data_IF_093415111198
#
_entry.id   IF_093415111198
#
_cell.length_a   1.000
_cell.length_b   1.000
_cell.length_c   1.000
_cell.angle_alpha   90.00
_cell.angle_beta   90.00
_cell.angle_gamma   90.00
#
_symmetry.space_group_name_H-M   'P 1'
#
loop_
_entity.id
_entity.type
_entity.pdbx_description
1 polymer ?
#
# COMPACT_ATOMS: atom_id res chain seq x y z
N UNK A 1 6.15 -25.86 -1.80
CA UNK A 1 6.81 -24.41 -2.08
C UNK A 1 5.91 -23.57 -2.21
N UNK A 2 5.42 -22.63 -1.05
CA UNK A 2 4.42 -21.85 -1.34
C UNK A 2 4.24 -21.15 -2.34
N UNK A 3 3.40 -21.04 -3.38
CA UNK A 3 2.78 -20.08 -4.13
C UNK A 3 2.55 -18.59 -3.56
N UNK A 4 2.30 -18.06 -2.43
CA UNK A 4 2.36 -16.72 -1.94
C UNK A 4 4.05 -16.02 -1.82
N UNK A 5 4.82 -17.22 -1.53
CA UNK A 5 6.36 -16.35 -1.89
C UNK A 5 6.57 -15.76 -3.02
N UNK A 6 6.29 -16.56 -3.95
CA UNK A 6 6.27 -16.52 -5.48
C UNK A 6 5.60 -15.51 -5.98
N UNK A 7 4.12 -14.71 -5.69
CA UNK A 7 3.36 -13.90 -5.58
C UNK A 7 3.96 -12.64 -5.28
N UNK A 8 4.16 -12.51 -3.82
CA UNK A 8 4.87 -11.29 -3.14
C UNK A 8 6.27 -10.89 -4.14
N UNK A 9 6.86 -12.02 -4.51
CA UNK A 9 7.94 -11.57 -5.39
C UNK A 9 7.71 -11.28 -6.46
N UNK A 10 6.60 -11.29 -7.37
CA UNK A 10 6.60 -10.95 -8.62
C UNK A 10 5.84 -9.62 -8.19
N UNK A 11 5.09 -9.21 -7.01
CA UNK A 11 4.67 -7.90 -7.07
C UNK A 11 5.76 -6.70 -6.46
N UNK A 12 7.09 -7.53 -5.78
CA UNK A 12 8.03 -6.47 -5.71
C UNK A 12 9.03 -6.12 -6.74
N UNK A 13 9.25 -6.94 -7.95
CA UNK A 13 9.77 -6.91 -9.35
C UNK A 13 9.22 -5.71 -9.71
N UNK A 14 7.69 -5.98 -10.02
CA UNK A 14 6.92 -4.92 -10.59
C UNK A 14 7.08 -3.65 -9.56
N UNK A 15 7.03 -3.59 -8.31
CA UNK A 15 7.27 -1.76 -7.52
C UNK A 15 8.48 -1.46 -8.00
N UNK A 16 9.89 -2.18 -7.91
CA UNK A 16 10.97 -1.90 -7.97
C UNK A 16 10.93 -1.27 -9.23
N UNK A 17 10.34 -1.97 -10.28
CA UNK A 17 10.71 -1.53 -11.50
C UNK A 17 9.51 0.45 -11.86
N UNK A 18 8.10 0.31 -11.14
CA UNK A 18 7.96 1.72 -10.66
C UNK A 18 8.44 2.27 -10.80
N UNK A 19 9.30 2.52 -9.25
CA UNK A 19 9.37 3.37 -8.45
C UNK A 19 11.02 3.61 -8.88
N UNK A 20 12.27 2.84 -9.85
CA UNK A 20 12.76 2.78 -10.53
C UNK A 20 12.74 4.15 -11.55
N UNK A 21 11.85 3.98 -12.64
CA UNK A 21 11.10 4.79 -13.43
C UNK A 21 10.71 5.97 -12.61
N UNK A 22 10.12 6.10 -11.71
CA UNK A 22 9.94 7.41 -11.08
C UNK A 22 10.76 8.34 -10.43
N UNK A 23 12.13 7.48 -10.09
CA UNK A 23 13.19 8.05 -10.01
C UNK A 23 14.47 8.75 -10.67
N UNK A 24 14.34 8.21 -12.13
CA UNK A 24 14.73 8.58 -12.86
C UNK A 24 14.17 9.53 -14.13
N UNK A 25 12.86 9.67 -13.86
CA UNK A 25 11.82 10.84 -14.60
C UNK A 25 12.38 11.96 -13.65
N UNK A 26 12.22 11.60 -11.96
CA UNK A 26 12.25 13.03 -11.40
C UNK A 26 13.68 13.46 -11.63
N UNK A 27 14.74 12.89 -12.14
CA UNK A 27 15.65 14.03 -12.36
C UNK A 27 15.79 14.10 -13.92
N UNK A 28 14.42 14.16 -14.78
CA UNK A 28 14.79 14.95 -16.15
C UNK A 28 14.68 13.94 -16.74
N UNK A 29 14.98 12.45 -16.98
CA UNK A 29 14.94 11.59 -17.78
C UNK A 29 13.35 10.94 -18.23
N UNK A 30 13.51 10.89 -19.66
CA UNK A 30 12.51 10.68 -20.00
C UNK A 30 12.78 8.78 -20.34
N UNK A 31 11.61 7.50 -19.70
CA UNK A 31 11.46 6.50 -19.86
C UNK A 31 10.74 5.93 -20.24
N UNK A 32 11.39 5.35 -21.50
CA UNK A 32 9.92 4.47 -22.21
C UNK A 32 8.86 3.11 -21.05
N UNK A 33 8.02 3.00 -21.72
CA UNK A 33 6.87 1.94 -20.21
C UNK A 33 7.30 1.01 -20.98
N UNK A 34 7.92 0.36 -21.86
CA UNK A 34 8.34 -0.86 -22.17
C UNK A 34 9.85 -1.31 -21.61
N UNK A 35 10.74 -0.16 -21.55
CA UNK A 35 12.06 -0.36 -21.14
C UNK A 35 12.01 -0.79 -19.39
N UNK A 36 12.52 -1.93 -19.33
CA UNK A 36 13.21 -2.57 -17.76
C UNK A 36 14.76 -2.17 -17.66
N UNK A 37 14.42 -1.39 -16.37
CA UNK A 37 15.36 -0.57 -15.67
C UNK A 37 16.00 -1.52 -15.07
N UNK A 38 16.03 -2.69 -14.45
CA UNK A 38 16.87 -3.22 -13.73
C UNK A 38 17.37 -4.31 -14.83
N UNK A 39 17.25 -4.03 -16.20
CA UNK A 39 18.36 -4.75 -16.97
C UNK A 39 19.04 -3.79 -17.42
N UNK A 40 19.26 -2.46 -17.05
CA UNK A 40 20.24 -1.48 -17.61
C UNK A 40 21.86 -1.58 -16.98
N UNK A 41 22.68 -1.50 -17.88
CA UNK A 41 23.74 -1.26 -17.49
C UNK A 41 24.48 0.00 -17.36
N UNK A 42 23.30 1.46 -17.89
CA UNK A 42 24.08 2.91 -17.42
C UNK A 42 23.87 3.00 -16.13
N UNK A 43 25.07 3.08 -15.12
CA UNK A 43 25.36 3.55 -13.95
C UNK A 43 23.98 4.58 -13.55
N UNK A 44 23.35 5.69 -14.06
CA UNK A 44 22.06 6.57 -13.68
C UNK A 44 21.03 5.30 -13.64
N UNK A 45 20.55 4.37 -14.26
CA UNK A 45 19.42 4.09 -14.21
C UNK A 45 19.38 2.93 -13.31
N UNK A 46 21.30 2.27 -12.84
CA UNK A 46 21.30 1.41 -11.74
C UNK A 46 21.19 2.10 -10.54
N UNK A 47 21.55 3.30 -10.54
CA UNK A 47 21.53 4.21 -9.07
C UNK A 47 20.04 4.32 -8.83
N UNK A 48 18.65 4.47 -9.59
CA UNK A 48 17.62 4.32 -9.70
C UNK A 48 16.39 3.16 -9.35
N UNK A 49 17.34 1.69 -9.98
CA UNK A 49 16.62 0.75 -9.34
C UNK A 49 17.39 0.35 -7.83
N UNK A 50 19.03 0.54 -7.41
CA UNK A 50 18.99 0.72 -6.04
C UNK A 50 18.39 1.05 -5.04
N UNK A 51 18.36 2.68 -5.28
CA UNK A 51 17.15 3.99 -5.00
C UNK A 51 15.73 2.98 -4.20
N UNK A 52 15.28 2.16 -5.15
CA UNK A 52 14.00 1.43 -5.24
C UNK A 52 14.15 0.67 -4.82
N UNK A 53 15.08 -0.36 -4.88
CA UNK A 53 15.18 -1.65 -3.89
C UNK A 53 15.68 -1.17 -2.41
N UNK A 54 16.54 -0.28 -1.84
CA UNK A 54 16.59 0.45 -0.57
C UNK A 54 15.21 0.76 -0.17
N UNK A 55 14.62 1.24 -0.43
CA UNK A 55 13.16 2.24 -0.26
C UNK A 55 12.16 1.06 0.26
N UNK A 56 12.27 -0.04 -0.88
CA UNK A 56 11.30 -1.31 -0.41
C UNK A 56 11.84 -1.79 1.25
N UNK A 57 13.50 -2.05 1.00
CA UNK A 57 13.67 -2.95 1.84
C UNK A 57 13.51 -2.04 3.50
N UNK A 58 13.65 -0.74 3.58
CA UNK A 58 13.10 0.02 4.50
C UNK A 58 11.89 0.30 5.19
N UNK A 59 10.65 0.09 4.20
CA UNK A 59 9.43 -0.41 4.42
C UNK A 59 9.60 -1.37 5.22
N UNK A 60 9.95 -3.03 4.11
CA UNK A 60 9.93 -3.83 5.02
C UNK A 60 10.25 -4.21 6.22
N UNK A 61 11.77 -3.58 6.80
CA UNK A 61 12.01 -3.68 7.64
C UNK A 61 11.12 -3.06 9.17
N UNK A 62 10.47 -2.17 8.47
CA UNK A 62 9.44 -1.28 9.81
C UNK A 62 8.44 -1.78 9.70
N UNK A 63 8.05 -2.18 8.92
CA UNK A 63 6.95 -3.44 8.90
C UNK A 63 7.04 -4.48 9.92
N UNK A 64 8.27 -5.09 9.90
CA UNK A 64 8.71 -6.17 10.44
C UNK A 64 9.00 -5.70 12.32
N UNK A 65 9.01 -5.11 12.57
CA UNK A 65 9.00 -3.86 14.11
C UNK A 65 7.13 -3.61 14.51
N UNK A 66 6.78 -3.74 13.91
CA UNK A 66 5.12 -3.37 14.53
C UNK A 66 4.69 -4.66 14.93
N UNK A 67 4.64 -4.35 16.09
CA UNK A 67 3.70 -5.06 17.59
C UNK A 67 2.39 -5.71 16.60
N UNK A 68 2.02 -7.20 15.91
CA UNK A 68 1.04 -7.26 16.13
C UNK A 68 -0.50 -7.27 16.34
N UNK A 69 -0.23 -6.71 17.63
CA UNK A 69 -1.20 -7.36 18.87
C UNK A 69 -1.99 -5.55 18.97
N UNK A 70 -1.65 -4.56 19.01
CA UNK A 70 -2.24 -3.13 18.82
C UNK A 70 -3.45 -2.93 17.73
N UNK A 71 -4.78 -3.18 18.39
CA UNK A 71 -5.55 -3.00 17.21
C UNK A 71 -5.87 -1.17 17.52
N UNK A 72 -5.43 -0.75 16.51
CA UNK A 72 -5.21 0.95 16.21
C UNK A 72 -6.34 1.28 15.81
N UNK A 73 -7.52 0.22 14.87
CA UNK A 73 -8.66 1.18 14.73
C UNK A 73 -9.75 1.11 15.61
N UNK A 74 -9.91 2.43 16.02
CA UNK A 74 -11.13 2.33 16.83
C UNK A 74 -12.25 2.28 16.33
N UNK A 75 -12.75 1.43 15.71
CA UNK A 75 -14.37 0.83 14.82
C UNK A 75 -15.38 1.75 15.81
N UNK A 76 -16.20 2.53 14.79
CA UNK A 76 -16.90 2.95 15.50
C UNK A 76 -18.16 2.13 14.72
N UNK A 77 -19.65 1.60 15.62
CA UNK A 77 -20.77 1.12 14.48
C UNK A 77 -21.74 2.15 14.05
N UNK A 78 -21.87 1.87 12.81
CA UNK A 78 -23.19 2.58 12.41
C UNK A 78 -24.30 1.67 11.98
N UNK A 79 -25.27 2.35 11.05
CA UNK A 79 -26.18 2.04 10.63
C UNK A 79 -26.16 1.35 9.33
N UNK A 80 -26.63 0.22 9.07
CA UNK A 80 -26.44 -0.55 8.10
C UNK A 80 -27.57 -0.04 7.17
N UNK A 81 -27.56 0.01 5.83
CA UNK A 81 -28.45 0.48 5.11
C UNK A 81 -29.37 -0.58 4.64
N UNK A 82 -28.29 -2.19 4.47
CA UNK A 82 -29.12 -3.42 4.33
C UNK A 82 -29.54 -3.85 5.43
N UNK A 83 -30.35 -4.86 5.69
CA UNK A 83 -30.78 -5.85 6.67
C UNK A 83 -30.09 -6.80 6.92
N UNK A 84 -29.61 -7.27 7.88
CA UNK A 84 -28.68 -8.30 8.08
C UNK A 84 -27.55 -7.99 8.40
N UNK A 85 -26.79 -6.46 7.39
CA UNK A 85 -25.32 -6.24 7.81
C UNK A 85 -25.24 -5.14 8.75
N UNK A 86 -23.34 -6.05 9.13
CA UNK A 86 -23.48 -5.09 10.30
C UNK A 86 -22.18 -4.10 9.60
N UNK A 87 -22.25 -2.51 9.90
CA UNK A 87 -21.58 -1.28 9.10
C UNK A 87 -20.78 -0.66 10.05
N UNK A 88 -19.76 -0.67 10.04
CA UNK A 88 -17.95 -0.03 10.98
C UNK A 88 -17.72 0.89 10.43
N UNK A 89 -17.02 2.30 10.65
CA UNK A 89 -16.63 3.01 9.70
C UNK A 89 -15.61 3.89 11.14
N UNK A 90 -14.55 4.40 11.03
CA UNK A 90 -13.79 5.16 11.83
C UNK A 90 -12.81 6.51 10.33
N UNK A 91 -13.16 7.59 11.04
CA UNK A 91 -12.72 8.29 10.27
C UNK A 91 -11.58 9.67 11.32
N UNK A 92 -10.41 10.06 9.92
CA UNK A 92 -9.05 10.16 10.34
C UNK A 92 -8.71 11.44 9.36
N UNK A 93 -9.11 12.71 9.95
CA UNK A 93 -8.85 13.92 8.93
C UNK A 93 -9.16 13.71 7.65
N UNK A 94 -9.08 13.62 6.22
CA UNK A 94 -9.55 13.28 5.01
C UNK A 94 -9.98 12.06 5.20
N UNK A 95 -9.43 10.98 5.64
CA UNK A 95 -9.75 9.31 5.40
C UNK A 95 -10.75 9.17 6.46
N UNK A 96 -11.17 8.21 5.16
CA UNK A 96 -12.66 7.37 5.90
C UNK A 96 -12.29 5.99 5.47
N UNK A 97 -12.72 5.33 6.55
CA UNK A 97 -12.20 3.93 6.55
C UNK A 97 -13.68 3.22 7.11
N UNK A 98 -14.32 2.13 6.31
CA UNK A 98 -15.76 1.28 5.98
C UNK A 98 -15.23 -0.05 6.35
N UNK A 99 -16.36 -0.83 7.08
CA UNK A 99 -15.90 -1.75 7.05
C UNK A 99 -17.76 -2.52 7.12
N UNK A 100 -17.93 -3.42 6.39
CA UNK A 100 -19.34 -4.03 6.14
C UNK A 100 -19.02 -5.59 5.98
N UNK A 101 -20.21 -6.01 7.28
CA UNK A 101 -19.84 -7.66 7.26
C UNK A 101 -21.26 -8.06 7.46
N UNK A 102 -20.93 -8.84 6.45
CA UNK A 102 -22.37 -10.02 6.19
C UNK A 102 -21.99 -11.41 7.30
N UNK A 103 -22.51 -11.44 8.61
CA UNK A 103 -22.34 -12.52 10.00
C UNK A 103 -22.34 -13.54 9.23
N UNK A 104 -23.71 -13.58 8.06
CA UNK A 104 -24.12 -15.16 7.80
C UNK A 104 -23.51 -15.84 6.73
N UNK A 105 -22.75 -14.80 6.10
CA UNK A 105 -21.92 -15.55 5.11
C UNK A 105 -20.45 -15.26 5.45
N UNK A 106 -19.87 -14.57 6.27
CA UNK A 106 -18.81 -14.24 6.60
C UNK A 106 -18.05 -13.71 5.82
N UNK A 107 -18.64 -12.89 5.37
CA UNK A 107 -18.16 -11.97 3.89
C UNK A 107 -18.17 -10.56 4.66
N UNK A 108 -16.62 -9.89 4.61
CA UNK A 108 -16.30 -8.32 5.05
C UNK A 108 -16.10 -7.75 3.79
N UNK A 109 -16.54 -6.86 3.43
CA UNK A 109 -15.71 -5.34 2.17
C UNK A 109 -15.14 -4.50 3.28
N UNK A 110 -14.23 -4.03 3.19
CA UNK A 110 -13.18 -2.72 3.43
C UNK A 110 -13.11 -2.22 2.39
N UNK A 111 -13.28 -0.28 2.85
CA UNK A 111 -13.13 0.73 2.01
C UNK A 111 -12.60 1.37 2.49
N UNK A 112 -11.19 2.08 1.84
CA UNK A 112 -10.30 3.58 2.31
C UNK A 112 -11.15 4.39 1.52
N UNK A 113 -11.47 5.60 1.87
CA UNK A 113 -11.57 6.94 1.38
C UNK A 113 -11.04 7.73 1.76
N UNK A 114 -10.33 8.73 0.03
CA UNK A 114 -9.94 10.04 0.36
C UNK A 114 -11.19 11.34 0.35
N UNK A 115 -11.24 11.82 1.14
CA UNK A 115 -12.56 12.72 0.96
C UNK A 115 -13.95 11.85 0.39
N UNK A 116 -14.08 12.25 -0.83
CA UNK A 116 -15.39 12.08 -1.53
C UNK A 116 -14.50 10.60 -2.79
N UNK A 117 -13.66 10.15 -2.15
CA UNK A 117 -13.45 9.04 -3.29
C UNK A 117 -12.47 7.68 -2.87
N UNK A 118 -12.98 6.82 -3.35
CA UNK A 118 -12.65 5.69 -3.27
C UNK A 118 -10.99 5.43 -3.80
N UNK A 119 -10.23 4.97 -2.98
CA UNK A 119 -8.77 4.74 -3.26
C UNK A 119 -8.64 3.34 -2.80
N UNK A 120 -9.23 2.51 -1.86
CA UNK A 120 -9.02 0.80 -1.70
C UNK A 120 -10.11 0.64 -1.63
N UNK A 121 -10.46 -0.87 -2.57
CA UNK A 121 -11.89 -1.69 -1.77
C UNK A 121 -11.50 -3.07 -1.93
N UNK A 122 -11.48 -3.84 -0.75
CA UNK A 122 -10.84 -5.20 -0.63
C UNK A 122 -12.00 -6.19 0.04
N UNK A 123 -12.68 -7.16 -0.65
CA UNK A 123 -13.76 -8.12 0.26
C UNK A 123 -13.54 -9.31 -0.27
N UNK A 124 -13.66 -9.99 1.27
CA UNK A 124 -13.19 -11.55 1.23
C UNK A 124 -13.94 -12.14 2.51
N UNK A 125 -14.20 -13.51 2.14
CA UNK A 125 -14.56 -14.49 3.52
C UNK A 125 -13.94 -14.47 4.17
N UNK A 126 -13.89 -13.37 5.44
CA UNK A 126 -13.91 -13.53 6.58
C UNK A 126 -14.36 -12.58 7.74
N UNK A 127 -13.65 -12.96 9.04
CA UNK A 127 -14.77 -11.84 10.05
C UNK A 127 -13.97 -10.26 9.56
N UNK A 128 -14.97 -9.60 10.44
CA UNK A 128 -14.16 -8.24 10.77
C UNK A 128 -13.00 -8.24 11.55
N UNK A 129 -12.58 -9.15 12.50
CA UNK A 129 -11.42 -8.65 13.25
C UNK A 129 -10.02 -8.72 11.99
N UNK A 130 -10.39 -9.95 11.32
CA UNK A 130 -9.62 -10.37 10.29
C UNK A 130 -9.12 -9.10 9.19
N UNK A 131 -10.40 -8.86 8.79
CA UNK A 131 -10.44 -7.80 7.87
C UNK A 131 -9.81 -6.53 8.27
N UNK A 132 -10.09 -6.36 9.63
CA UNK A 132 -9.51 -5.15 10.08
C UNK A 132 -7.78 -5.07 10.24
N UNK A 133 -7.55 -6.12 10.79
CA UNK A 133 -6.04 -6.43 10.39
C UNK A 133 -5.56 -5.92 9.55
N UNK A 134 -5.81 -7.01 8.19
CA UNK A 134 -5.31 -6.49 6.53
C UNK A 134 -5.38 -5.53 6.41
N UNK A 135 -6.30 -4.46 6.74
CA UNK A 135 -6.54 -3.15 6.48
C UNK A 135 -5.20 -2.31 7.09
N UNK A 136 -5.43 -2.67 8.72
CA UNK A 136 -3.89 -1.99 9.23
C UNK A 136 -2.98 -2.66 8.77
N UNK A 137 -2.30 -3.26 8.43
CA UNK A 137 -0.97 -4.04 7.67
C UNK A 137 -0.94 -2.89 6.27
N UNK A 138 -2.07 -2.86 5.58
CA UNK A 138 -2.29 -2.55 4.45
C UNK A 138 -1.79 -0.81 4.53
N UNK A 139 -2.95 -0.11 5.32
CA UNK A 139 -2.46 1.38 5.74
C UNK A 139 -1.36 1.61 6.19
N UNK A 140 -0.31 1.17 7.09
CA UNK A 140 0.86 0.69 7.76
C UNK A 140 1.91 0.88 6.89
N UNK A 141 1.79 -0.31 5.70
CA UNK A 141 2.70 -0.37 4.52
C UNK A 141 1.82 0.60 3.55
N UNK A 142 1.36 1.53 3.34
CA UNK A 142 1.27 2.65 2.35
C UNK A 142 1.76 3.93 3.15
N UNK A 143 1.63 3.92 4.51
CA UNK A 143 2.16 5.04 5.24
C UNK A 143 3.36 4.86 4.96
N UNK A 144 3.97 3.89 5.14
CA UNK A 144 5.59 3.59 5.12
C UNK A 144 5.89 3.65 3.39
N UNK A 145 5.66 3.35 3.02
CA UNK A 145 6.02 3.69 1.19
C UNK A 145 6.20 4.71 1.10
N UNK A 146 4.65 5.82 1.71
CA UNK A 146 4.54 7.24 1.46
C UNK A 146 5.86 7.99 1.94
N UNK A 147 5.73 7.70 3.01
CA UNK A 147 7.28 8.08 4.03
C UNK A 147 8.18 8.53 3.48
N UNK A 148 8.64 7.31 2.51
CA UNK A 148 10.07 7.10 2.07
C UNK A 148 9.94 7.67 0.89
N UNK A 149 9.26 7.42 0.12
CA UNK A 149 8.29 8.22 -0.58
C UNK A 149 8.73 10.06 -0.67
N UNK A 150 8.61 10.56 0.75
CA UNK A 150 8.19 11.89 0.76
C UNK A 150 9.72 12.22 1.26
N UNK A 151 10.57 11.13 1.25
CA UNK A 151 12.37 11.64 1.71
C UNK A 151 13.15 11.66 0.60
N UNK A 152 12.27 11.37 -0.96
CA UNK A 152 13.17 11.49 -1.92
C UNK A 152 13.54 12.97 -1.72
N UNK A 153 14.66 13.83 -2.38
CA UNK A 153 14.98 15.01 -2.46
C UNK A 153 15.01 14.80 -4.31
N UNK A 154 14.01 15.76 -4.74
CA UNK A 154 14.64 15.66 -6.18
C UNK A 154 15.55 17.19 -6.16
N UNK A 155 16.50 17.09 -6.69
CA UNK A 155 17.86 17.95 -7.05
C UNK A 155 17.13 18.88 -8.26
N UNK A 156 17.15 19.82 -7.69
CA UNK A 156 17.45 21.63 -8.63
C UNK A 156 18.15 21.44 -9.08
N UNK A 157 18.28 20.98 -10.53
CA UNK A 157 19.19 21.42 -11.30
C UNK A 157 18.99 22.51 -12.10
N UNK A 158 19.57 23.66 -11.44
CA UNK A 158 19.01 24.87 -11.95
C UNK A 158 19.09 24.81 -13.92
N UNK A 159 17.46 24.90 -14.40
CA UNK A 159 17.16 25.49 -15.46
C UNK A 159 18.34 26.70 -16.46
#
# INVERSE_FOLDING_TARGET
MNNNKQLGLLQKDALIEKLAKAFYRIQGYVVREDYRMQNATHPQVKACVQMAITAIEEVEFALADLDEDEEIIAWQQGQSFREGLEYYFYNYGLFGLTLVTDPHLNLTRTEVHLSHQIIYVYEEKMAKELASRYLQEFLISAAYQMQALSQITFGNKNL
#
